data_IF_283287878397
#
_entry.id   IF_283287878397
#
_cell.length_a   1.000
_cell.length_b   1.000
_cell.length_c   1.000
_cell.angle_alpha   90.00
_cell.angle_beta   90.00
_cell.angle_gamma   90.00
#
_symmetry.space_group_name_H-M   'P 1'
#
loop_
_entity.id
_entity.type
_entity.pdbx_description
1 polymer ?
#
# COMPACT_ATOMS: atom_id res chain seq x y z
N UNK A 1 -44.31 -49.99 6.06
CA UNK A 1 -44.29 -49.43 5.02
C UNK A 1 -43.76 -48.33 5.02
N UNK A 2 -43.15 -47.57 4.62
CA UNK A 2 -42.61 -47.11 3.66
C UNK A 2 -42.88 -45.28 4.24
N UNK A 3 -41.78 -44.54 5.57
CA UNK A 3 -41.42 -43.29 5.26
C UNK A 3 -40.01 -42.58 5.14
N UNK A 4 -39.67 -43.20 4.16
CA UNK A 4 -38.52 -42.99 3.50
C UNK A 4 -38.56 -42.29 2.22
N UNK A 5 -38.59 -40.69 2.59
CA UNK A 5 -38.79 -39.73 1.20
C UNK A 5 -38.35 -38.50 1.35
N UNK A 6 -38.31 -37.34 1.97
CA UNK A 6 -39.12 -35.99 2.37
C UNK A 6 -37.60 -35.10 2.89
N UNK A 7 -36.27 -36.08 3.17
CA UNK A 7 -35.10 -35.02 3.89
C UNK A 7 -34.28 -34.65 2.75
N UNK A 8 -34.64 -35.04 1.05
CA UNK A 8 -32.90 -34.89 0.68
C UNK A 8 -32.90 -33.64 -0.39
N UNK A 9 -34.18 -33.20 -0.67
CA UNK A 9 -34.45 -31.71 -1.31
C UNK A 9 -34.05 -30.74 -0.82
N UNK A 10 -33.79 -29.55 0.68
CA UNK A 10 -33.29 -28.97 0.66
C UNK A 10 -31.77 -28.76 0.74
N UNK A 11 -30.89 -30.14 0.71
CA UNK A 11 -30.19 -30.09 0.83
C UNK A 11 -29.21 -29.65 -0.99
N UNK A 12 -29.95 -30.17 -1.70
CA UNK A 12 -29.48 -30.36 -3.02
C UNK A 12 -29.47 -29.01 -3.35
N UNK A 13 -30.47 -27.90 -2.81
CA UNK A 13 -30.75 -26.84 -2.80
C UNK A 13 -29.55 -25.92 -2.44
N UNK A 14 -29.18 -26.69 -1.61
CA UNK A 14 -27.76 -25.59 -1.01
C UNK A 14 -26.68 -25.97 -1.29
N UNK A 15 -26.33 -27.48 -2.06
CA UNK A 15 -25.49 -27.17 -2.98
C UNK A 15 -25.42 -26.75 -4.07
N UNK A 16 -26.86 -27.09 -5.09
CA UNK A 16 -27.05 -26.23 -6.23
C UNK A 16 -26.60 -24.40 -5.97
N UNK A 17 -27.08 -24.05 -4.82
CA UNK A 17 -26.94 -22.57 -5.05
C UNK A 17 -25.40 -22.35 -4.66
N UNK A 18 -24.71 -23.40 -3.35
CA UNK A 18 -23.28 -23.21 -3.27
C UNK A 18 -22.50 -23.12 -4.37
N UNK A 19 -22.88 -24.32 -5.50
CA UNK A 19 -21.89 -24.39 -6.57
C UNK A 19 -22.43 -22.98 -7.81
N UNK A 20 -23.23 -22.62 -7.47
CA UNK A 20 -23.50 -21.68 -8.25
C UNK A 20 -23.17 -19.82 -7.58
N UNK A 21 -22.82 -19.91 -6.74
CA UNK A 21 -22.08 -18.81 -6.41
C UNK A 21 -20.70 -18.99 -6.25
N UNK A 22 -19.86 -20.23 -6.00
CA UNK A 22 -18.16 -20.59 -6.60
C UNK A 22 -18.08 -20.61 -8.13
N UNK A 23 -19.61 -21.09 -9.14
CA UNK A 23 -19.29 -20.59 -10.23
C UNK A 23 -19.07 -19.18 -10.72
N UNK A 24 -19.97 -18.10 -10.05
CA UNK A 24 -20.15 -17.03 -10.51
C UNK A 24 -18.86 -16.14 -9.73
N UNK A 25 -18.04 -16.46 -8.59
CA UNK A 25 -17.13 -16.29 -8.09
C UNK A 25 -15.98 -16.27 -9.75
N UNK A 26 -15.68 -17.48 -9.86
CA UNK A 26 -14.64 -18.42 -10.51
C UNK A 26 -14.94 -17.50 -12.04
N UNK A 27 -16.32 -17.20 -12.41
CA UNK A 27 -16.48 -16.44 -13.67
C UNK A 27 -15.98 -14.67 -13.58
N UNK A 28 -16.53 -14.45 -12.39
CA UNK A 28 -15.74 -13.11 -12.08
C UNK A 28 -14.24 -12.85 -12.36
N UNK A 29 -13.62 -13.83 -11.37
CA UNK A 29 -11.99 -14.23 -11.29
C UNK A 29 -11.53 -14.10 -12.73
N UNK A 30 -12.10 -14.87 -13.49
CA UNK A 30 -11.77 -15.62 -15.00
C UNK A 30 -11.38 -14.52 -15.72
N UNK A 31 -13.02 -13.38 -15.65
CA UNK A 31 -13.14 -11.62 -16.80
C UNK A 31 -12.23 -11.40 -15.75
N UNK A 32 -12.46 -10.74 -14.54
CA UNK A 32 -10.66 -9.82 -13.88
C UNK A 32 -9.57 -10.78 -14.54
N UNK A 33 -8.87 -11.74 -14.27
CA UNK A 33 -7.70 -11.84 -14.85
C UNK A 33 -7.97 -11.89 -16.61
N UNK A 34 -9.24 -12.06 -16.89
CA UNK A 34 -8.84 -12.23 -18.66
C UNK A 34 -8.92 -10.52 -18.97
N UNK A 35 -9.53 -9.41 -18.08
CA UNK A 35 -9.74 -8.22 -18.53
C UNK A 35 -8.08 -7.61 -18.24
N UNK A 36 -7.37 -8.16 -16.95
CA UNK A 36 -5.89 -7.94 -16.87
C UNK A 36 -4.78 -8.61 -17.53
N UNK A 37 -5.14 -9.23 -17.94
CA UNK A 37 -4.12 -10.19 -19.19
C UNK A 37 -4.84 -9.95 -20.65
N UNK A 38 -5.24 -9.35 -20.86
CA UNK A 38 -5.84 -9.00 -22.35
C UNK A 38 -4.83 -8.17 -23.15
N UNK A 39 -4.21 -9.09 -24.12
CA UNK A 39 -2.99 -8.32 -24.80
C UNK A 39 -3.73 -7.33 -25.88
N UNK A 40 -4.00 -5.95 -25.14
CA UNK A 40 -4.65 -5.30 -26.00
C UNK A 40 -3.04 -4.48 -26.12
N UNK A 41 -2.98 -3.75 -27.14
CA UNK A 41 -2.23 -2.53 -27.80
C UNK A 41 -1.13 -1.98 -27.03
N UNK A 42 0.47 -2.27 -26.81
CA UNK A 42 0.91 -1.63 -25.65
C UNK A 42 0.48 -0.56 -24.61
N UNK A 43 0.01 -0.77 -24.05
CA UNK A 43 -0.86 0.64 -23.42
C UNK A 43 0.02 1.71 -23.33
N UNK A 44 1.12 1.21 -22.68
CA UNK A 44 2.38 2.29 -22.66
C UNK A 44 2.78 3.24 -23.96
N UNK A 45 1.95 3.47 -25.08
CA UNK A 45 2.23 4.20 -26.28
C UNK A 45 1.24 5.10 -26.30
N UNK A 46 -0.01 4.67 -25.10
CA UNK A 46 -0.92 5.44 -24.99
C UNK A 46 -0.28 7.24 -24.89
N UNK A 47 -0.91 8.25 -25.96
CA UNK A 47 -0.28 9.39 -24.72
C UNK A 47 -1.10 9.98 -23.95
N UNK A 48 -2.23 8.99 -23.17
CA UNK A 48 -2.88 9.24 -21.71
C UNK A 48 -2.56 8.06 -20.79
N UNK A 49 -1.46 7.52 -21.18
CA UNK A 49 -1.30 6.03 -20.34
C UNK A 49 -0.26 6.96 -19.22
N UNK A 50 -0.72 6.50 -17.83
CA UNK A 50 -1.58 5.44 -17.19
C UNK A 50 -2.53 5.44 -17.48
N UNK A 51 -3.68 6.84 -18.34
CA UNK A 51 -4.82 7.06 -17.85
C UNK A 51 -5.60 6.34 -19.43
N UNK A 52 -7.08 6.17 -18.73
CA UNK A 52 -8.04 5.76 -19.75
C UNK A 52 -8.39 6.88 -20.59
N UNK A 53 -8.32 8.19 -20.35
CA UNK A 53 -8.54 8.99 -21.41
C UNK A 53 -7.87 10.52 -20.83
N UNK A 54 -7.70 11.05 -21.88
CA UNK A 54 -7.34 12.62 -21.16
C UNK A 54 -8.41 13.15 -20.13
N UNK A 55 -9.57 13.04 -20.44
CA UNK A 55 -10.80 13.75 -19.19
C UNK A 55 -10.20 13.09 -18.00
N UNK A 56 -10.30 11.72 -17.87
CA UNK A 56 -9.91 10.77 -16.76
C UNK A 56 -8.71 11.49 -16.05
N UNK A 57 -7.70 11.62 -17.01
CA UNK A 57 -6.46 12.28 -16.47
C UNK A 57 -6.45 13.36 -15.86
N UNK A 58 -7.49 14.39 -16.16
CA UNK A 58 -7.77 15.66 -15.81
C UNK A 58 -8.20 15.82 -14.63
N UNK A 59 -9.27 14.98 -14.31
CA UNK A 59 -10.44 14.66 -12.96
C UNK A 59 -9.45 14.14 -12.16
N UNK A 60 -8.86 13.22 -12.02
CA UNK A 60 -8.15 12.68 -11.40
C UNK A 60 -6.87 13.16 -10.67
N UNK A 61 -5.96 14.00 -11.66
CA UNK A 61 -4.76 15.22 -11.18
C UNK A 61 -5.37 15.78 -10.99
N UNK A 62 -6.57 17.09 -10.80
CA UNK A 62 -7.67 17.79 -10.33
C UNK A 62 -7.79 17.62 -9.10
N UNK A 63 -8.55 16.29 -8.82
CA UNK A 63 -8.75 15.97 -7.68
C UNK A 63 -7.22 15.56 -6.34
N UNK A 64 -6.38 15.05 -7.29
CA UNK A 64 -4.97 14.91 -6.49
C UNK A 64 -4.60 16.29 -5.72
N UNK A 65 -4.64 17.55 -7.16
CA UNK A 65 -3.84 18.99 -6.44
C UNK A 65 -4.76 19.00 -5.18
N UNK A 66 -6.65 19.44 -5.73
CA UNK A 66 -7.43 19.47 -4.63
C UNK A 66 -6.83 18.95 -2.99
N UNK A 67 -6.31 17.51 -3.17
CA UNK A 67 -6.21 17.23 -1.60
C UNK A 67 -4.61 17.44 -1.55
N UNK A 68 -3.76 18.10 -2.61
CA UNK A 68 -2.19 18.30 -2.27
C UNK A 68 -1.94 19.94 -1.53
N UNK A 69 -3.16 20.50 -2.07
CA UNK A 69 -3.02 21.76 -1.69
C UNK A 69 -3.27 22.08 -0.17
N UNK A 70 -3.81 21.02 0.73
CA UNK A 70 -3.80 20.66 2.08
C UNK A 70 -2.35 20.08 3.06
N UNK A 71 -1.16 19.85 1.74
CA UNK A 71 0.33 19.18 2.33
C UNK A 71 0.56 20.45 3.53
N UNK A 72 0.79 20.12 4.98
CA UNK A 72 0.70 21.14 5.83
C UNK A 72 1.91 21.66 6.32
N UNK A 73 2.70 21.51 5.21
CA UNK A 73 3.77 22.48 5.27
C UNK A 73 4.65 22.85 3.85
N UNK A 74 5.57 23.67 3.99
CA UNK A 74 6.54 24.20 2.59
C UNK A 74 6.89 22.96 1.90
N UNK A 75 6.84 22.64 0.52
CA UNK A 75 6.92 21.36 -0.17
C UNK A 75 7.78 21.90 -1.32
N UNK A 76 8.81 21.32 -2.08
CA UNK A 76 9.01 21.48 -3.50
C UNK A 76 8.47 19.58 -3.90
N UNK A 77 8.54 19.82 -5.39
CA UNK A 77 8.19 18.58 -5.93
C UNK A 77 9.03 18.83 -7.39
N UNK A 78 9.29 17.28 -7.66
CA UNK A 78 10.03 16.48 -8.79
C UNK A 78 9.79 15.52 -9.52
N UNK A 79 10.16 15.80 -10.61
CA UNK A 79 9.94 13.98 -11.33
C UNK A 79 11.11 13.51 -11.45
N UNK A 80 11.84 12.40 -11.21
CA UNK A 80 13.00 11.71 -11.42
C UNK A 80 12.55 10.74 -12.23
N UNK A 81 13.75 10.19 -13.89
CA UNK A 81 13.60 9.72 -14.58
C UNK A 81 13.86 8.07 -13.43
N UNK A 82 13.46 7.02 -13.93
CA UNK A 82 13.30 5.63 -13.59
C UNK A 82 13.36 4.31 -14.55
N UNK A 83 14.04 3.36 -14.79
CA UNK A 83 14.25 2.50 -16.02
C UNK A 83 12.55 2.22 -15.67
N UNK A 84 11.68 2.22 -14.58
CA UNK A 84 10.44 2.00 -14.69
C UNK A 84 9.45 3.16 -15.01
N UNK A 85 10.29 4.20 -15.47
CA UNK A 85 9.49 5.56 -15.79
C UNK A 85 9.43 7.01 -15.02
N UNK A 86 9.50 7.55 -15.22
CA UNK A 86 9.29 9.09 -14.27
C UNK A 86 8.50 8.98 -12.94
N UNK A 87 9.10 8.90 -12.27
CA UNK A 87 8.42 8.65 -10.68
C UNK A 87 8.36 10.63 -10.23
N UNK A 88 7.13 10.66 -9.55
CA UNK A 88 7.33 11.98 -8.98
C UNK A 88 7.10 11.96 -7.41
N UNK A 89 8.12 12.91 -7.05
CA UNK A 89 8.24 12.77 -5.10
C UNK A 89 8.35 14.12 -5.22
N UNK A 90 7.36 14.83 -3.25
CA UNK A 90 7.09 15.53 -3.20
C UNK A 90 8.07 15.41 -1.98
N UNK A 91 8.66 16.41 -1.46
CA UNK A 91 10.22 16.87 -0.85
C UNK A 91 9.82 17.75 0.46
N UNK A 92 9.39 17.80 1.80
CA UNK A 92 9.52 18.72 2.58
C UNK A 92 10.75 18.78 3.66
N UNK A 93 11.02 19.79 4.45
CA UNK A 93 11.75 19.69 5.88
C UNK A 93 13.00 20.73 5.09
N UNK A 94 13.68 20.74 6.30
CA UNK A 94 15.06 21.31 5.55
C UNK A 94 16.62 20.43 4.73
N UNK A 95 16.66 21.13 3.76
CA UNK A 95 17.90 20.74 2.58
C UNK A 95 18.93 19.76 3.11
N UNK A 96 19.14 20.17 4.65
CA UNK A 96 20.63 19.84 5.48
C UNK A 96 20.57 18.35 6.28
N UNK A 97 19.01 18.56 6.60
CA UNK A 97 18.37 17.44 7.78
C UNK A 97 18.51 15.80 6.80
N UNK A 98 18.96 15.18 7.90
CA UNK A 98 19.26 13.29 6.88
C UNK A 98 17.75 13.25 6.08
N UNK A 99 18.42 12.21 5.04
CA UNK A 99 16.89 11.91 4.33
C UNK A 99 16.18 10.89 4.49
N UNK A 100 14.85 11.18 4.60
CA UNK A 100 13.89 10.20 4.94
C UNK A 100 12.74 9.98 3.90
N UNK A 101 13.01 8.83 2.99
CA UNK A 101 12.04 8.16 2.14
C UNK A 101 10.62 7.99 2.70
N UNK A 102 9.71 8.05 2.04
CA UNK A 102 8.13 7.44 2.48
C UNK A 102 7.70 6.98 1.18
N UNK A 103 7.20 5.85 1.35
CA UNK A 103 6.33 4.81 0.81
C UNK A 103 5.03 4.58 0.96
N UNK A 104 4.23 5.28 0.26
CA UNK A 104 2.84 4.57 0.86
C UNK A 104 2.38 3.47 0.61
N UNK A 105 0.58 3.06 0.66
CA UNK A 105 0.24 1.46 1.00
C UNK A 105 -0.19 1.06 -0.80
N UNK A 106 -0.83 -0.07 -0.91
CA UNK A 106 -1.53 -0.05 -2.13
C UNK A 106 -2.46 0.86 -2.30
N UNK A 107 -2.88 1.34 -3.99
CA UNK A 107 -3.78 2.48 -4.26
C UNK A 107 -3.65 3.81 -3.68
N UNK A 108 -2.63 4.01 -2.89
CA UNK A 108 -2.80 5.82 -1.93
C UNK A 108 -1.55 6.11 -3.30
N UNK A 109 -1.33 7.33 -2.51
CA UNK A 109 -0.06 8.05 -3.53
C UNK A 109 0.86 8.69 -2.25
N UNK A 110 1.92 9.64 -2.79
CA UNK A 110 2.63 10.59 -1.57
C UNK A 110 1.48 11.16 -0.49
N UNK A 111 0.29 11.65 -0.76
CA UNK A 111 -0.81 12.19 0.04
C UNK A 111 -1.15 11.27 0.91
N UNK A 112 -0.91 9.77 1.18
CA UNK A 112 -0.82 9.51 2.35
C UNK A 112 -0.08 10.12 3.73
N UNK A 113 0.89 10.97 3.48
CA UNK A 113 1.86 11.36 4.27
C UNK A 113 1.42 12.53 5.04
N UNK A 114 0.21 12.93 4.69
CA UNK A 114 -0.56 14.35 5.19
C UNK A 114 -0.48 14.11 6.49
N UNK A 115 -0.99 13.62 7.33
CA UNK A 115 -1.12 13.87 8.83
C UNK A 115 0.18 13.58 9.75
N UNK A 116 1.15 12.70 8.81
CA UNK A 116 2.63 12.85 9.33
C UNK A 116 3.90 13.50 9.20
N UNK A 117 3.71 14.17 7.79
CA UNK A 117 4.88 14.94 7.66
C UNK A 117 5.32 16.02 7.80
N UNK A 118 4.19 16.98 8.83
CA UNK A 118 4.25 17.90 9.44
C UNK A 118 5.56 17.68 10.60
N UNK A 119 5.31 16.84 11.39
CA UNK A 119 6.23 16.35 12.28
C UNK A 119 7.50 15.78 11.92
N UNK A 120 7.52 14.69 10.84
CA UNK A 120 8.61 14.15 10.38
C UNK A 120 9.66 15.01 9.32
N UNK A 121 9.21 16.28 8.83
CA UNK A 121 10.16 16.94 8.04
C UNK A 121 10.81 18.44 9.30
N UNK A 122 10.17 18.09 10.32
CA UNK A 122 10.58 19.20 11.64
C UNK A 122 12.45 18.44 11.83
N UNK A 123 12.51 17.35 11.70
CA UNK A 123 13.53 16.76 12.15
C UNK A 123 14.62 16.32 10.50
N UNK A 124 13.65 15.86 9.39
CA UNK A 124 14.06 14.77 8.20
C UNK A 124 13.66 15.48 6.94
N UNK A 125 14.97 15.45 5.50
CA UNK A 125 14.03 16.09 4.91
C UNK A 125 13.27 14.94 4.37
N UNK A 126 12.50 14.97 4.18
CA UNK A 126 11.42 14.31 3.56
C UNK A 126 11.01 13.69 2.09
N UNK A 127 10.93 12.56 1.69
CA UNK A 127 10.77 12.75 0.03
C UNK A 127 9.86 11.34 -0.20
N UNK A 128 8.61 12.28 -0.06
CA UNK A 128 7.32 11.26 0.09
C UNK A 128 7.05 10.93 -2.05
N UNK A 129 7.49 9.63 -2.34
CA UNK A 129 7.16 9.27 -3.40
C UNK A 129 5.83 8.64 -3.79
N UNK A 130 5.52 8.95 -4.99
CA UNK A 130 4.23 8.58 -5.68
C UNK A 130 5.07 6.83 -6.56
N UNK A 131 4.84 5.76 -5.47
CA UNK A 131 5.11 4.38 -6.07
C UNK A 131 4.76 4.57 -7.71
N UNK A 132 6.02 4.10 -8.61
CA UNK A 132 5.21 3.88 -10.06
C UNK A 132 4.43 2.83 -9.89
N UNK A 133 3.58 2.58 -11.21
CA UNK A 133 2.19 2.24 -10.90
C UNK A 133 1.37 2.09 -10.04
N UNK A 134 1.39 3.17 -9.28
CA UNK A 134 0.16 3.55 -8.30
C UNK A 134 -0.63 4.27 -8.93
N UNK A 135 -1.64 5.28 -7.92
CA UNK A 135 -2.46 5.63 -8.11
C UNK A 135 -2.26 7.21 -7.98
N UNK A 136 -1.04 7.53 -8.57
CA UNK A 136 -0.36 8.88 -8.34
C UNK A 136 -0.28 9.87 -9.59
N UNK A 137 0.96 10.70 -9.54
CA UNK A 137 1.62 11.38 -10.76
C UNK A 137 2.51 10.69 -11.18
N UNK A 138 3.23 9.48 -11.14
CA UNK A 138 3.87 8.67 -11.51
C UNK A 138 3.65 8.08 -12.80
N UNK A 139 4.58 7.47 -13.65
CA UNK A 139 4.43 7.65 -14.88
C UNK A 139 5.35 5.87 -15.08
N UNK A 140 4.40 4.81 -15.12
CA UNK A 140 5.39 3.38 -15.52
C UNK A 140 5.05 3.06 -16.70
N UNK A 141 6.29 2.40 -17.20
CA UNK A 141 6.43 2.48 -18.87
C UNK A 141 6.97 1.05 -19.07
N UNK A 142 6.79 0.04 -18.14
CA UNK A 142 6.98 -1.32 -17.91
C UNK A 142 6.84 -1.39 -16.77
N UNK A 143 6.07 -2.70 -17.14
CA UNK A 143 5.05 -3.71 -15.98
C UNK A 143 6.51 -4.31 -14.82
N UNK A 144 6.11 -3.87 -13.06
CA UNK A 144 6.65 -4.46 -11.98
C UNK A 144 6.67 -5.85 -11.71
N UNK A 145 7.17 -6.81 -12.17
CA UNK A 145 6.14 -8.26 -11.81
C UNK A 145 6.88 -8.64 -10.47
N UNK A 146 8.02 -8.16 -9.95
CA UNK A 146 8.51 -8.87 -9.17
C UNK A 146 9.11 -7.80 -7.90
N UNK A 147 9.60 -8.32 -6.74
CA UNK A 147 10.36 -7.67 -5.79
C UNK A 147 11.57 -6.82 -6.18
N UNK A 148 12.27 -7.75 -6.88
CA UNK A 148 13.58 -7.27 -7.15
C UNK A 148 13.35 -6.06 -8.60
N UNK A 149 12.08 -5.45 -9.17
CA UNK A 149 11.75 -4.73 -10.38
C UNK A 149 11.66 -3.55 -9.40
N UNK A 150 10.58 -3.94 -7.92
CA UNK A 150 10.12 -2.76 -6.84
C UNK A 150 11.63 -2.23 -6.66
N UNK A 151 12.98 -3.22 -6.03
CA UNK A 151 14.30 -2.94 -5.22
C UNK A 151 15.12 -1.90 -6.70
N UNK A 152 14.79 -2.31 -7.80
CA UNK A 152 15.54 -1.61 -8.77
C UNK A 152 14.75 -0.30 -9.10
N UNK A 153 13.97 -0.08 -9.24
CA UNK A 153 13.17 1.32 -9.31
C UNK A 153 13.73 2.15 -8.28
N UNK A 154 13.00 1.46 -7.09
CA UNK A 154 13.80 2.06 -5.93
C UNK A 154 15.77 2.97 -5.88
N UNK A 155 16.42 1.96 -6.45
CA UNK A 155 17.43 2.34 -6.68
C UNK A 155 17.34 3.36 -7.84
N UNK A 156 16.87 3.33 -8.74
CA UNK A 156 16.87 4.25 -9.93
C UNK A 156 16.36 6.02 -9.15
N UNK A 157 15.21 5.56 -7.87
CA UNK A 157 14.91 6.66 -7.45
C UNK A 157 15.69 7.38 -6.53
N UNK A 158 16.66 6.45 -5.81
CA UNK A 158 18.02 7.44 -5.03
C UNK A 158 18.70 7.58 -5.24
N UNK A 159 19.39 7.18 -6.54
CA UNK A 159 20.16 7.45 -7.42
C UNK A 159 20.22 9.09 -8.03
N UNK A 160 18.54 9.25 -8.99
CA UNK A 160 18.62 10.62 -9.11
C UNK A 160 18.29 11.16 -8.18
N UNK A 161 17.76 10.98 -6.95
CA UNK A 161 17.82 12.18 -5.77
C UNK A 161 19.17 12.14 -5.15
N UNK A 162 20.33 11.65 -5.55
CA UNK A 162 21.58 11.50 -4.99
C UNK A 162 21.98 11.48 -3.50
N UNK A 163 21.16 10.57 -3.62
CA UNK A 163 20.69 9.99 -1.84
C UNK A 163 21.46 7.91 -2.30
N UNK A 164 22.63 8.41 -1.91
CA UNK A 164 23.77 7.06 -2.34
C UNK A 164 23.59 6.18 -0.91
N UNK A 165 23.27 6.86 -0.19
CA UNK A 165 23.31 6.02 1.83
C UNK A 165 23.21 6.85 2.74
N UNK A 166 22.62 6.20 3.82
CA UNK A 166 22.56 7.06 5.47
C UNK A 166 21.27 7.63 4.75
N UNK A 167 20.16 6.60 4.22
CA UNK A 167 19.10 6.80 3.92
C UNK A 167 18.05 6.61 4.77
N UNK A 168 17.16 6.84 5.49
CA UNK A 168 16.25 6.41 6.12
C UNK A 168 14.59 6.18 5.53
N UNK A 169 14.66 4.51 5.46
CA UNK A 169 13.72 4.55 4.77
C UNK A 169 11.77 3.90 5.76
N UNK A 170 10.84 4.89 5.52
CA UNK A 170 9.29 4.05 6.16
C UNK A 170 8.60 3.89 4.53
N UNK A 171 8.10 2.85 5.40
CA UNK A 171 7.38 2.08 4.21
C UNK A 171 5.80 1.93 4.63
N UNK A 172 5.01 1.45 4.46
CA UNK A 172 3.04 1.39 4.94
C UNK A 172 2.59 0.25 3.89
N UNK A 173 2.13 -0.69 4.40
CA UNK A 173 1.61 -1.62 3.87
C UNK A 173 2.06 -2.45 2.67
N UNK A 174 2.22 -2.00 1.15
CA UNK A 174 2.40 -2.48 0.33
C UNK A 174 3.75 -1.96 0.15
N UNK A 175 4.07 -0.11 0.67
CA UNK A 175 5.38 0.56 0.94
C UNK A 175 5.76 -0.78 1.71
N UNK A 176 6.04 -0.47 2.80
CA UNK A 176 6.27 -1.30 4.03
C UNK A 176 7.01 -2.83 3.65
N UNK A 177 6.15 -3.54 2.23
CA UNK A 177 6.95 -5.19 1.31
C UNK A 177 7.89 -4.42 0.88
N UNK A 178 7.74 -3.61 0.26
CA UNK A 178 8.65 -2.92 -1.20
C UNK A 178 9.99 -2.55 0.17
N UNK A 179 9.75 -1.79 1.29
CA UNK A 179 10.92 -1.10 1.92
C UNK A 179 11.81 -2.29 2.07
N UNK A 180 10.90 -3.67 3.01
CA UNK A 180 11.46 -4.92 3.49
C UNK A 180 12.77 -5.69 2.53
N UNK A 181 11.75 -5.64 1.25
CA UNK A 181 12.67 -6.21 0.08
C UNK A 181 13.90 -5.64 -0.26
N UNK A 182 13.89 -4.08 -0.54
CA UNK A 182 15.11 -3.16 -0.62
C UNK A 182 15.93 -3.23 0.51
N UNK A 183 15.73 -3.58 1.62
CA UNK A 183 16.61 -3.35 2.88
C UNK A 183 17.03 -5.00 2.48
N UNK A 184 17.07 -6.06 1.68
CA UNK A 184 17.86 -7.16 1.26
C UNK A 184 18.55 -7.11 0.42
N UNK A 185 17.82 -5.64 -0.73
CA UNK A 185 18.39 -6.04 -2.19
C UNK A 185 19.81 -4.93 -1.65
N UNK A 186 19.44 -3.80 -0.81
CA UNK A 186 20.56 -2.61 -0.97
C UNK A 186 20.62 -2.17 0.55
N UNK A 187 21.41 -3.19 1.38
CA UNK A 187 21.36 -3.04 3.14
C UNK A 187 22.60 -1.54 3.06
N UNK A 188 23.53 -1.57 2.01
CA UNK A 188 24.55 -0.29 2.67
C UNK A 188 24.08 0.93 2.66
N UNK A 189 22.65 0.72 1.39
CA UNK A 189 21.98 2.29 1.30
C UNK A 189 21.23 2.68 2.78
N UNK A 190 20.83 1.73 3.33
CA UNK A 190 20.29 2.39 4.18
C UNK A 190 20.58 1.99 6.09
N UNK A 191 20.13 3.40 6.33
CA UNK A 191 20.28 3.90 7.89
C UNK A 191 19.91 2.76 8.62
N UNK A 192 18.76 3.33 8.36
CA UNK A 192 17.42 2.28 9.71
C UNK A 192 16.14 2.34 8.79
N UNK A 193 15.37 0.98 8.68
CA UNK A 193 14.43 0.81 8.01
C UNK A 193 13.42 1.03 8.89
N UNK A 194 11.78 1.42 9.05
CA UNK A 194 10.57 1.33 9.73
C UNK A 194 9.33 0.53 8.38
N UNK A 195 8.69 -0.49 9.22
CA UNK A 195 7.71 -1.11 8.79
C UNK A 195 6.56 -0.96 9.17
N UNK A 196 5.65 -0.18 9.05
CA UNK A 196 4.63 0.28 9.16
C UNK A 196 3.32 -0.80 8.22
N UNK A 197 3.00 -1.73 9.42
CA UNK A 197 2.00 -2.66 8.64
C UNK A 197 1.80 -3.27 7.35
N UNK A 198 3.24 -3.70 6.94
CA UNK A 198 3.48 -4.40 5.41
C UNK A 198 3.19 -5.41 5.19
N UNK A 199 2.09 -5.08 4.29
CA UNK A 199 1.65 -6.37 3.90
C UNK A 199 2.33 -7.73 3.26
N UNK A 200 1.65 -8.74 3.65
CA UNK A 200 2.44 -10.13 3.12
C UNK A 200 3.94 -10.41 3.30
N UNK A 201 4.60 -9.22 4.54
CA UNK A 201 6.11 -9.31 4.84
C UNK A 201 6.43 -10.32 5.96
N UNK A 202 5.18 -10.39 7.03
CA UNK A 202 5.72 -11.22 8.43
C UNK A 202 4.51 -12.27 8.00
N UNK A 203 3.24 -12.23 7.73
CA UNK A 203 2.79 -12.90 7.26
C UNK A 203 1.58 -13.27 6.17
N UNK A 204 1.01 -14.56 5.78
CA UNK A 204 0.54 -14.16 4.61
C UNK A 204 -0.47 -13.25 4.80
N UNK A 205 -0.97 -12.60 3.32
CA UNK A 205 -2.30 -11.98 3.22
C UNK A 205 -3.49 -12.82 3.68
N UNK A 206 -4.54 -12.75 4.46
CA UNK A 206 -5.81 -13.83 4.85
C UNK A 206 -6.88 -13.56 3.48
N UNK A 207 -7.02 -14.78 3.28
CA UNK A 207 -9.04 -15.34 2.17
C UNK A 207 -9.40 -13.74 2.64
N UNK A 208 -10.21 -13.46 3.66
CA UNK A 208 -10.72 -12.04 3.68
C UNK A 208 -10.29 -10.96 3.39
N UNK A 209 -9.07 -11.13 3.25
CA UNK A 209 -8.48 -9.36 2.62
C UNK A 209 -8.59 -9.97 1.41
N UNK A 210 -8.12 -10.88 0.34
CA UNK A 210 -8.09 -11.32 -0.57
C UNK A 210 -9.68 -10.47 -1.62
N UNK A 211 -11.19 -12.13 -1.34
CA UNK A 211 -11.87 -11.56 -2.20
C UNK A 211 -12.61 -10.05 -1.81
N UNK A 212 -12.14 -9.21 -0.53
CA UNK A 212 -12.63 -8.02 -0.62
C UNK A 212 -12.20 -7.34 -1.58
N UNK A 213 -10.92 -7.74 -1.82
CA UNK A 213 -9.67 -6.79 -2.71
C UNK A 213 -9.98 -6.64 -4.21
N UNK A 214 -10.34 -8.17 -4.45
CA UNK A 214 -11.01 -8.50 -6.00
C UNK A 214 -12.45 -7.37 -6.23
N UNK A 215 -12.87 -7.25 -5.61
CA UNK A 215 -14.40 -6.53 -5.74
C UNK A 215 -13.93 -5.38 -6.12
N UNK A 216 -13.28 -4.45 -5.53
CA UNK A 216 -12.86 -2.96 -5.15
C UNK A 216 -12.67 -2.62 -6.82
N UNK A 217 -11.83 -3.11 -7.77
CA UNK A 217 -11.92 -2.73 -9.11
C UNK A 217 -13.69 -2.60 -10.00
N UNK A 218 -14.79 -3.28 -9.58
CA UNK A 218 -16.16 -3.45 -9.88
C UNK A 218 -16.12 -1.78 -10.11
N UNK A 219 -17.35 -1.71 -11.11
CA UNK A 219 -17.15 -0.23 -11.47
C UNK A 219 -18.90 0.22 -10.91
N UNK A 220 -18.57 -0.14 -9.22
CA UNK A 220 -19.72 0.31 -8.59
C UNK A 220 -18.91 1.33 -7.13
N UNK A 221 -19.14 2.12 -6.83
CA UNK A 221 -18.64 2.68 -5.51
C UNK A 221 -18.39 2.33 -4.37
N UNK A 222 -19.84 1.35 -3.82
CA UNK A 222 -20.09 0.54 -2.71
C UNK A 222 -19.01 -0.88 -2.91
N UNK A 223 -18.35 -0.70 -3.58
CA UNK A 223 -17.34 -1.98 -3.51
C UNK A 223 -15.89 -1.77 -2.88
N UNK A 224 -15.75 -0.08 -3.50
CA UNK A 224 -14.53 0.54 -2.83
C UNK A 224 -14.93 1.12 -1.42
N UNK A 225 -16.03 1.41 -1.28
CA UNK A 225 -16.42 2.28 0.08
C UNK A 225 -16.34 0.84 0.73
N UNK A 226 -17.18 -0.11 1.10
CA UNK A 226 -17.31 -1.61 1.41
C UNK A 226 -16.08 -1.71 2.51
N UNK A 227 -14.58 -1.81 1.29
CA UNK A 227 -13.34 -2.58 1.51
C UNK A 227 -12.65 -1.37 2.18
N UNK A 228 -12.78 0.00 1.97
CA UNK A 228 -11.94 0.69 2.84
C UNK A 228 -12.52 0.73 4.09
N UNK A 229 -13.80 1.06 4.78
CA UNK A 229 -14.73 0.55 5.78
C UNK A 229 -14.36 -0.22 6.41
N UNK A 230 -14.43 -1.63 6.04
CA UNK A 230 -13.97 -2.37 6.84
C UNK A 230 -12.35 -2.61 7.17
N UNK A 231 -11.36 -2.39 6.05
CA UNK A 231 -10.06 -2.09 5.84
C UNK A 231 -9.38 -1.15 7.46
N UNK A 232 -10.12 0.07 7.25
CA UNK A 232 -10.39 0.98 8.28
C UNK A 232 -11.01 1.67 9.65
N UNK A 233 -11.21 0.19 9.97
CA UNK A 233 -12.91 0.26 10.54
C UNK A 233 -12.73 1.11 11.89
N UNK A 234 -11.78 1.43 12.23
CA UNK A 234 -11.38 1.95 13.83
C UNK A 234 -11.89 3.51 13.53
N UNK A 235 -10.64 3.89 12.39
CA UNK A 235 -11.32 5.21 11.69
C UNK A 235 -12.59 5.75 11.70
N UNK A 236 -13.50 4.43 10.60
CA UNK A 236 -14.84 4.57 10.54
C UNK A 236 -15.69 4.79 11.65
N UNK A 237 -15.58 4.75 12.72
CA UNK A 237 -15.99 4.99 13.90
C UNK A 237 -16.10 6.18 14.45
N UNK A 238 -15.53 6.91 14.10
CA UNK A 238 -15.16 8.71 14.77
C UNK A 238 -16.05 9.17 13.47
N UNK A 239 -16.86 10.01 14.39
CA UNK A 239 -17.44 11.06 12.46
C UNK A 239 -16.95 12.03 11.87
N UNK A 240 -15.46 12.26 12.26
CA UNK A 240 -14.63 12.95 11.53
C UNK A 240 -14.08 11.80 10.78
N UNK A 241 -13.63 10.30 11.01
CA UNK A 241 -13.14 9.47 10.36
C UNK A 241 -14.31 8.95 8.98
N UNK A 242 -15.61 8.83 9.70
CA UNK A 242 -16.41 8.50 8.67
C UNK A 242 -16.17 9.95 7.11
N UNK A 243 -16.03 11.02 7.55
CA UNK A 243 -16.01 11.92 6.76
C UNK A 243 -14.98 12.04 5.78
N UNK A 244 -13.72 11.70 6.62
CA UNK A 244 -12.42 11.09 5.85
C UNK A 244 -12.41 10.11 5.15
N UNK A 245 -12.65 9.01 5.15
CA UNK A 245 -13.30 7.74 4.21
C UNK A 245 -13.89 8.03 3.58
N UNK A 246 -15.17 9.07 3.71
CA UNK A 246 -16.23 9.06 2.44
C UNK A 246 -15.53 9.69 0.80
N UNK A 247 -14.88 10.82 1.51
CA UNK A 247 -13.29 11.36 0.32
C UNK A 247 -12.57 10.66 -0.12
N UNK A 248 -12.02 10.05 0.92
CA UNK A 248 -10.79 8.59 0.29
C UNK A 248 -11.67 7.81 -0.62
N UNK A 249 -12.75 7.40 0.04
CA UNK A 249 -13.47 6.52 -1.12
C UNK A 249 -13.44 6.70 -2.53
N UNK A 250 -14.33 8.32 -2.28
CA UNK A 250 -14.70 9.20 -3.67
C UNK A 250 -13.52 9.17 -4.57
N UNK A 251 -12.15 9.67 -3.63
CA UNK A 251 -10.96 9.86 -4.71
C UNK A 251 -10.31 8.05 -5.21
N UNK A 252 -10.40 6.77 -4.25
CA UNK A 252 -10.70 6.00 -4.82
C UNK A 252 -11.14 5.43 -5.77
N UNK A 253 -12.34 5.61 -6.03
CA UNK A 253 -13.22 5.02 -7.04
C UNK A 253 -13.13 6.00 -8.06
N UNK A 254 -12.88 7.15 -7.99
CA UNK A 254 -12.41 7.76 -9.27
C UNK A 254 -11.19 7.53 -10.13
N UNK A 255 -9.65 7.16 -8.52
CA UNK A 255 -8.49 6.79 -9.74
C UNK A 255 -8.87 5.57 -10.01
N UNK A 256 -9.42 4.25 -10.01
CA UNK A 256 -9.64 2.53 -10.18
C UNK A 256 -10.60 3.30 -11.73
N UNK A 257 -11.52 4.26 -11.79
CA UNK A 257 -12.00 4.44 -13.00
C UNK A 257 -11.42 4.91 -13.79
N UNK A 258 -9.88 5.82 -13.71
CA UNK A 258 -9.39 7.03 -14.26
C UNK A 258 -8.11 6.17 -14.97
N UNK A 259 -7.59 5.39 -13.83
CA UNK A 259 -6.49 4.27 -14.56
C UNK A 259 -6.44 3.06 -15.09
N UNK A 260 -5.80 2.66 -15.98
CA UNK A 260 -5.94 1.50 -16.56
C UNK A 260 -5.72 0.26 -15.74
N UNK A 261 -6.28 -0.97 -15.38
CA UNK A 261 -5.87 -1.86 -15.11
C UNK A 261 -4.26 -2.27 -14.99
N UNK A 262 -3.70 -2.60 -13.85
CA UNK A 262 -2.17 -3.28 -13.84
C UNK A 262 -2.71 -4.30 -12.73
N UNK A 263 -1.49 -5.04 -12.99
CA UNK A 263 -0.70 -6.35 -12.52
C UNK A 263 0.18 -5.51 -10.96
N UNK A 264 -0.22 -5.77 -9.90
CA UNK A 264 0.99 -5.55 -9.03
C UNK A 264 1.70 -7.13 -8.60
N UNK A 265 2.91 -6.79 -8.40
CA UNK A 265 3.71 -7.96 -7.64
C UNK A 265 2.69 -8.30 -6.58
N UNK A 266 2.78 -9.73 -6.45
CA UNK A 266 2.22 -9.95 -5.21
C UNK A 266 3.02 -9.65 -3.79
N UNK A 267 3.02 -9.76 -3.00
CA UNK A 267 3.59 -9.76 -1.55
C UNK A 267 4.06 -10.85 -1.36
N UNK A 268 5.52 -10.94 -0.91
CA UNK A 268 5.90 -12.51 -0.30
C UNK A 268 6.35 -12.54 1.21
N UNK A 269 6.21 -13.35 1.79
CA UNK A 269 6.18 -13.27 3.15
C UNK A 269 8.21 -13.66 3.49
N UNK A 270 8.59 -12.91 4.06
CA UNK A 270 9.97 -13.14 4.50
C UNK A 270 10.77 -14.17 4.78
N UNK A 271 11.50 -14.93 4.62
CA UNK A 271 11.70 -15.92 5.01
C UNK A 271 12.64 -16.05 6.60
N UNK A 272 12.77 -16.80 7.45
CA UNK A 272 13.63 -16.82 8.76
C UNK A 272 14.50 -16.29 8.51
N UNK A 273 15.55 -16.68 7.61
CA UNK A 273 16.79 -16.47 6.85
C UNK A 273 17.06 -14.92 6.47
N UNK A 274 15.65 -14.48 5.61
CA UNK A 274 15.83 -13.17 5.33
C UNK A 274 15.33 -12.42 6.31
N UNK A 275 15.04 -12.39 7.26
CA UNK A 275 14.47 -11.74 8.32
C UNK A 275 15.72 -11.27 9.37
N UNK A 276 16.55 -12.68 9.77
CA UNK A 276 17.41 -12.67 10.20
C UNK A 276 19.18 -12.02 9.36
N UNK A 277 18.96 -11.90 7.80
CA UNK A 277 19.84 -11.26 6.96
C UNK A 277 20.01 -10.07 7.07
N UNK A 278 18.91 -8.98 7.87
CA UNK A 278 18.62 -7.46 8.24
C UNK A 278 19.96 -6.92 8.89
N UNK A 279 20.64 -6.18 7.86
CA UNK A 279 21.70 -5.66 8.99
C UNK A 279 21.61 -4.48 9.45
N UNK A 280 21.06 -3.33 9.26
CA UNK A 280 20.22 -2.06 9.69
C UNK A 280 19.39 -2.59 10.50
N UNK A 281 19.50 -1.09 11.57
CA UNK A 281 18.26 -1.88 12.47
C UNK A 281 17.03 -0.94 11.76
N UNK A 282 16.14 -2.12 12.44
CA UNK A 282 14.62 -2.14 11.63
C UNK A 282 13.54 -2.11 12.81
N UNK A 283 12.18 -1.49 12.71
CA UNK A 283 11.43 -0.93 13.34
C UNK A 283 9.92 -1.22 12.57
N UNK A 284 9.14 -2.56 12.79
CA UNK A 284 8.02 -3.27 13.32
C UNK A 284 7.06 -2.51 13.73
N UNK A 285 5.71 -1.73 13.13
CA UNK A 285 4.77 -1.10 13.69
C UNK A 285 3.87 -1.23 12.78
N UNK A 286 2.58 -1.94 13.89
CA UNK A 286 1.31 -2.39 13.54
C UNK A 286 0.01 -1.57 14.45
N UNK A 287 -0.87 -2.12 13.82
CA UNK A 287 -2.04 -1.54 14.70
C UNK A 287 -2.88 -2.65 15.38
N UNK A 288 -3.03 -2.33 16.94
CA UNK A 288 -3.87 -4.14 17.34
C UNK A 288 -4.56 -4.27 16.83
N UNK A 289 -5.91 -3.78 16.07
CA UNK A 289 -6.93 -3.93 15.23
C UNK A 289 -6.78 -4.58 13.71
N UNK A 290 -5.24 -4.76 13.18
CA UNK A 290 -4.94 -4.99 12.20
C UNK A 290 -5.35 -5.85 10.98
N UNK A 291 -6.13 -5.71 9.84
CA UNK A 291 -6.64 -6.86 8.88
C UNK A 291 -5.68 -7.12 8.58
N UNK A 292 -4.76 -7.17 7.78
CA UNK A 292 -4.03 -8.08 7.20
C UNK A 292 -3.23 -9.52 7.60
N UNK A 293 -2.67 -9.41 9.07
CA UNK A 293 -2.55 -10.24 10.01
C UNK A 293 -3.03 -10.33 11.44
N UNK A 294 -2.74 -11.28 12.02
CA UNK A 294 -2.56 -10.91 14.13
C UNK A 294 -1.61 -9.73 13.88
N UNK A 295 -1.64 -9.00 14.92
CA UNK A 295 -0.49 -8.40 15.34
C UNK A 295 0.15 -8.87 16.22
N UNK A 296 -0.42 -9.59 17.45
CA UNK A 296 -0.14 -10.70 18.34
C UNK A 296 0.81 -11.43 17.77
N UNK A 297 0.76 -12.15 16.85
CA UNK A 297 1.56 -13.51 16.05
C UNK A 297 2.61 -13.10 15.35
N UNK A 298 2.17 -11.57 14.43
CA UNK A 298 3.45 -11.24 13.48
C UNK A 298 4.39 -10.88 15.02
N UNK A 299 4.39 -10.24 15.77
CA UNK A 299 5.49 -9.71 16.93
C UNK A 299 6.18 -11.17 17.73
N UNK A 300 5.08 -12.05 17.99
CA UNK A 300 5.91 -13.79 18.83
C UNK A 300 6.74 -13.76 17.55
N UNK A 301 6.06 -13.80 16.25
CA UNK A 301 7.23 -14.45 14.84
C UNK A 301 8.55 -13.94 15.18
N UNK A 302 8.68 -12.74 14.89
CA UNK A 302 9.49 -11.28 14.92
C UNK A 302 10.40 -11.64 16.01
N UNK A 303 9.83 -11.56 17.19
CA UNK A 303 10.73 -11.66 18.42
C UNK A 303 11.34 -13.39 18.64
N UNK A 304 10.52 -14.54 17.76
CA UNK A 304 11.36 -15.60 18.00
C UNK A 304 12.77 -15.84 16.68
N UNK A 305 12.33 -15.05 15.72
CA UNK A 305 12.76 -15.74 14.19
C UNK A 305 14.08 -14.01 14.21
N UNK A 306 13.47 -13.10 14.85
CA UNK A 306 14.57 -11.62 14.19
C UNK A 306 14.44 -10.89 15.28
N UNK A 307 14.96 -11.26 16.97
CA UNK A 307 14.43 -10.20 17.99
C UNK A 307 15.47 -9.10 17.96
N UNK A 308 16.26 -8.42 16.83
CA UNK A 308 16.60 -7.44 16.15
C UNK A 308 15.74 -6.57 16.03
N UNK A 309 15.19 -6.89 15.48
CA UNK A 309 14.20 -6.01 14.75
C UNK A 309 12.75 -5.49 16.34
N UNK A 310 12.86 -4.28 16.24
CA UNK A 310 12.17 -3.82 16.90
C UNK A 310 10.27 -3.85 16.73
N UNK A 311 9.96 -3.76 17.96
CA UNK A 311 8.60 -4.19 17.27
C UNK A 311 7.51 -3.18 18.04
N UNK A 312 6.77 -2.66 18.02
CA UNK A 312 5.50 -2.34 18.16
C UNK A 312 4.13 -1.90 17.86
N UNK A 313 3.20 -2.67 19.05
CA UNK A 313 1.57 -2.66 18.68
C UNK A 313 0.75 -1.29 18.97
N UNK A 314 0.13 -0.74 18.02
CA UNK A 314 -0.41 0.62 18.49
C UNK A 314 -1.49 0.02 18.94
N UNK A 315 -1.94 0.85 20.22
CA UNK A 315 -3.31 0.28 20.48
C UNK A 315 -4.94 0.84 20.02
N UNK A 316 -5.63 0.33 19.74
CA UNK A 316 -6.76 1.29 19.28
C UNK A 316 -6.79 1.35 17.83
N UNK A 317 -6.11 0.77 17.26
CA UNK A 317 -5.83 1.10 16.15
C UNK A 317 -6.10 -0.18 14.81
N UNK A 318 -6.33 0.13 13.65
CA UNK A 318 -6.44 -1.17 12.97
C UNK A 318 -4.87 -0.47 11.86
N UNK A 319 -5.40 -1.11 10.64
CA UNK A 319 -4.77 -0.16 9.45
C UNK A 319 -4.73 1.35 8.93
N UNK A 320 -5.26 1.49 9.81
CA UNK A 320 -5.73 3.62 9.70
C UNK A 320 -4.44 3.66 10.76
N UNK A 321 -3.80 3.24 11.38
CA UNK A 321 -3.29 3.71 12.67
C UNK A 321 -2.29 5.01 12.41
N UNK A 322 -1.55 4.87 11.23
CA UNK A 322 -0.91 6.25 10.89
C UNK A 322 -1.68 7.05 10.46
N UNK A 323 -3.24 7.42 10.16
CA UNK A 323 -3.83 8.39 10.26
C UNK A 323 -4.87 8.87 11.36
N UNK A 324 -5.24 7.61 12.39
CA UNK A 324 -6.11 7.80 13.66
C UNK A 324 -5.04 8.15 14.74
N UNK A 325 -3.99 7.43 14.81
CA UNK A 325 -2.94 8.12 15.24
C UNK A 325 -1.70 8.27 15.12
N UNK A 326 -2.19 9.56 14.07
CA UNK A 326 -1.06 9.76 13.25
C UNK A 326 0.50 10.74 15.00
N UNK A 327 -0.34 11.32 15.44
CA UNK A 327 1.00 11.90 16.75
C UNK A 327 1.54 10.89 17.42
N UNK A 328 0.78 10.02 18.02
CA UNK A 328 1.43 8.52 18.50
C UNK A 328 2.54 8.05 17.69
N UNK A 329 2.43 7.17 16.18
CA UNK A 329 3.15 6.85 15.57
C UNK A 329 4.05 7.93 14.78
N UNK A 330 4.16 9.37 14.46
CA UNK A 330 5.17 10.20 14.23
C UNK A 330 6.52 10.28 15.68
N UNK A 331 5.89 10.36 16.94
CA UNK A 331 6.81 10.08 17.72
C UNK A 331 7.62 8.66 17.95
N UNK A 332 6.83 7.38 17.61
CA UNK A 332 7.66 6.25 17.40
C UNK A 332 8.52 6.41 16.26
N UNK A 333 8.40 6.59 15.26
CA UNK A 333 9.17 6.91 13.98
C UNK A 333 10.37 7.47 14.35
N UNK A 334 10.16 9.14 14.98
CA UNK A 334 11.14 10.05 15.13
C UNK A 334 12.28 9.31 16.47
N UNK A 335 11.59 8.70 17.21
CA UNK A 335 11.95 8.34 18.55
C UNK A 335 13.28 7.19 18.11
N UNK A 336 12.91 5.92 17.23
CA UNK A 336 13.74 5.24 16.93
C UNK A 336 14.57 5.26 15.86
N UNK A 337 14.40 6.28 14.82
CA UNK A 337 15.01 7.29 14.11
C UNK A 337 15.80 8.09 14.59
N UNK A 338 15.93 8.54 15.60
CA UNK A 338 16.83 9.04 16.75
C UNK A 338 17.74 8.36 17.36
N UNK A 339 17.36 6.75 17.63
CA UNK A 339 18.48 6.14 18.36
C UNK A 339 19.76 6.02 17.52
#
# INVERSE_FOLDING_TARGET
MSSEGKTRRPLLRYLLVGCGVIAAVVAALVVVFAVALSPGANGFDSPHHPFRSAEAKREVLASYDARASRWPVPSTTMTVNTSYGPTFVRMSGPETAPALVLLHGAGGSALHWLPNVAALSEHYRTYAVDIVGDHGRSIYTQQLESAADYSKWLDDVLDALGLERDVYLVGLSYGGWIAARYALHSPDRLRKVVLLAPAGTISPIPFDWIWRAVLVPLPHRRFTKSFLYWMLEDLAETPEGGRILDQATDAAYLAIQSYKPRPMAPPDVLTDAELQSLTMPVLFAVGENEKLYSATEAVERLSEVAPKIKTRIVPGAGHDFTILQADLVNGIIIEFLAE
#
